data_IF_550412123725
#
_entry.id   IF_550412123725
#
_cell.length_a   1.000
_cell.length_b   1.000
_cell.length_c   1.000
_cell.angle_alpha   90.00
_cell.angle_beta   90.00
_cell.angle_gamma   90.00
#
_symmetry.space_group_name_H-M   'P 1'
#
loop_
_entity.id
_entity.type
_entity.pdbx_description
1 polymer ?
#
# COMPACT_ATOMS: atom_id res chain seq x y z
N UNK A 1 -8.78 13.59 -19.06
CA UNK A 1 -9.67 14.18 -18.30
C UNK A 1 -9.40 13.65 -16.58
N UNK A 2 -8.60 13.65 -15.91
CA UNK A 2 -8.61 13.13 -14.41
C UNK A 2 -8.94 14.27 -13.22
N UNK A 3 -10.35 13.53 -13.20
CA UNK A 3 -10.32 14.56 -11.82
C UNK A 3 -9.87 14.80 -10.93
N UNK A 4 -9.10 15.99 -10.53
CA UNK A 4 -9.47 16.37 -9.26
C UNK A 4 -9.65 16.20 -8.07
N UNK A 5 -9.33 15.62 -7.09
CA UNK A 5 -10.08 15.05 -5.92
C UNK A 5 -10.10 16.58 -5.08
N UNK A 6 -11.00 16.88 -4.19
CA UNK A 6 -11.73 17.96 -3.73
C UNK A 6 -10.86 18.29 -2.22
N UNK A 7 -10.16 19.21 -2.24
CA UNK A 7 -9.62 20.08 -0.89
C UNK A 7 -10.77 19.68 -0.06
N UNK A 8 -10.59 19.48 0.80
CA UNK A 8 -11.67 20.11 2.11
C UNK A 8 -11.24 20.52 3.20
N UNK A 9 -11.27 22.27 3.58
CA UNK A 9 -11.36 23.15 4.66
C UNK A 9 -11.78 22.94 5.19
N UNK A 10 -11.60 22.70 6.37
CA UNK A 10 -12.75 22.30 7.90
C UNK A 10 -12.17 24.04 8.60
N UNK A 11 -12.73 24.78 8.46
CA UNK A 11 -12.91 25.92 9.39
C UNK A 11 -13.57 25.41 10.54
N UNK A 12 -12.72 25.78 11.95
CA UNK A 12 -13.26 25.69 13.54
C UNK A 12 -13.39 26.95 13.76
N UNK A 13 -14.40 27.02 14.03
CA UNK A 13 -14.95 28.40 14.86
C UNK A 13 -14.92 27.56 16.39
N UNK A 14 -14.26 28.26 16.97
CA UNK A 14 -14.20 28.31 18.43
C UNK A 14 -15.15 29.16 19.12
N UNK A 15 -16.30 28.70 20.30
CA UNK A 15 -16.50 29.35 20.96
C UNK A 15 -16.29 28.98 22.11
N UNK A 16 -16.36 29.94 23.19
CA UNK A 16 -15.82 29.43 24.72
C UNK A 16 -17.32 28.93 25.85
N UNK A 17 -17.65 28.35 26.27
CA UNK A 17 -18.87 28.73 27.57
C UNK A 17 -18.20 27.69 28.86
N UNK A 18 -17.94 28.09 30.31
CA UNK A 18 -17.30 28.02 31.42
C UNK A 18 -18.12 26.73 32.32
N UNK A 19 -17.86 26.13 32.93
CA UNK A 19 -18.71 25.50 34.47
C UNK A 19 -18.75 24.08 34.22
N UNK A 20 -19.29 23.55 35.34
CA UNK A 20 -17.92 22.58 36.31
C UNK A 20 -18.18 20.53 36.91
N UNK A 21 -17.08 20.25 37.14
CA UNK A 21 -17.03 19.02 37.64
C UNK A 21 -18.00 18.36 37.90
N UNK A 22 -17.83 16.99 37.43
CA UNK A 22 -18.38 15.97 38.03
C UNK A 22 -17.71 14.71 37.83
N UNK A 23 -17.11 14.16 38.01
CA UNK A 23 -16.30 12.50 38.32
C UNK A 23 -17.21 11.50 37.80
N UNK A 24 -17.12 10.88 36.95
CA UNK A 24 -17.47 9.37 36.71
C UNK A 24 -16.19 8.40 35.88
N UNK A 25 -16.09 7.84 36.13
CA UNK A 25 -15.29 7.08 35.89
C UNK A 25 -15.98 5.88 34.72
N UNK A 26 -16.30 6.40 33.71
CA UNK A 26 -16.51 5.26 32.76
C UNK A 26 -16.14 4.79 31.91
N UNK A 27 -15.34 3.30 32.40
CA UNK A 27 -14.54 2.53 31.61
C UNK A 27 -14.23 2.44 30.19
N UNK A 28 -12.79 2.65 30.55
CA UNK A 28 -12.44 2.40 28.90
C UNK A 28 -12.56 0.92 28.25
N UNK A 29 -13.72 1.21 27.36
CA UNK A 29 -14.40 0.03 26.38
C UNK A 29 -13.33 0.61 24.97
N UNK A 30 -11.68 0.57 25.22
CA UNK A 30 -11.07 0.14 24.33
C UNK A 30 -11.29 -0.69 23.54
N UNK A 31 -12.16 -0.66 22.09
CA UNK A 31 -12.05 -1.68 21.14
C UNK A 31 -10.94 -1.62 20.64
N UNK A 32 -9.78 -2.20 20.99
CA UNK A 32 -8.69 -2.54 19.97
C UNK A 32 -9.53 -2.67 18.76
N UNK A 33 -9.76 -2.13 17.70
CA UNK A 33 -10.08 -2.11 16.57
C UNK A 33 -8.88 -3.27 15.96
N UNK A 34 -9.07 -4.23 15.97
CA UNK A 34 -8.02 -4.87 15.31
C UNK A 34 -7.36 -4.89 14.33
N UNK A 35 -6.01 -4.43 14.27
CA UNK A 35 -5.43 -3.51 13.54
C UNK A 35 -5.27 -4.94 12.69
N UNK A 36 -5.52 -4.95 11.18
CA UNK A 36 -5.19 -6.23 10.71
C UNK A 36 -3.76 -6.29 11.34
N UNK A 37 -3.23 -7.55 11.42
CA UNK A 37 -1.72 -7.66 12.43
C UNK A 37 -1.33 -8.59 11.96
N UNK A 38 -0.87 -9.02 10.70
CA UNK A 38 0.17 -9.36 9.77
C UNK A 38 1.16 -9.27 10.05
N UNK A 39 2.28 -10.37 10.83
CA UNK A 39 4.08 -10.60 11.08
C UNK A 39 4.40 -10.81 9.63
N UNK A 40 5.64 -10.35 8.86
CA UNK A 40 6.75 -10.93 8.48
C UNK A 40 7.19 -12.31 9.06
N UNK A 41 7.79 -13.58 8.55
CA UNK A 41 8.83 -14.22 8.99
C UNK A 41 9.95 -13.23 9.87
N UNK A 42 10.55 -13.55 10.59
CA UNK A 42 11.64 -13.00 11.64
C UNK A 42 13.39 -13.25 10.56
N UNK A 43 13.43 -14.19 9.50
CA UNK A 43 14.36 -14.17 9.02
C UNK A 43 14.44 -14.03 7.38
N UNK A 44 13.49 -12.87 6.92
CA UNK A 44 13.86 -12.14 5.80
C UNK A 44 15.18 -11.38 5.73
N UNK A 45 15.56 -11.73 4.57
CA UNK A 45 16.90 -11.00 4.22
C UNK A 45 16.69 -9.77 4.08
N UNK A 46 17.70 -9.01 4.38
CA UNK A 46 17.43 -7.75 4.55
C UNK A 46 18.64 -6.97 3.25
N UNK A 47 17.76 -5.95 2.85
CA UNK A 47 18.61 -5.41 1.41
C UNK A 47 19.70 -4.62 1.52
N UNK A 48 20.80 -4.40 1.25
CA UNK A 48 21.76 -3.65 1.45
C UNK A 48 21.09 -2.45 1.53
N UNK A 49 21.81 -1.19 2.98
CA UNK A 49 21.54 0.39 2.87
C UNK A 49 21.75 0.67 1.58
N UNK A 50 21.04 2.18 1.77
CA UNK A 50 21.11 3.17 0.48
C UNK A 50 19.88 3.60 -0.35
N UNK A 51 20.67 4.01 -1.15
CA UNK A 51 19.16 4.33 -2.18
C UNK A 51 18.76 3.45 -3.45
N UNK A 52 17.27 2.97 -3.70
CA UNK A 52 17.34 1.90 -4.05
C UNK A 52 15.74 2.65 -5.21
N UNK A 53 15.93 2.30 -6.89
CA UNK A 53 15.05 2.64 -7.70
C UNK A 53 13.96 1.28 -7.94
N UNK A 54 13.02 1.72 -7.57
CA UNK A 54 11.45 0.92 -7.56
C UNK A 54 10.74 1.22 -8.85
N UNK A 55 11.07 0.05 -9.99
CA UNK A 55 10.05 0.35 -10.89
C UNK A 55 9.16 -0.51 -11.42
N UNK A 56 8.07 0.05 -11.10
CA UNK A 56 6.46 -0.76 -10.94
C UNK A 56 5.81 -0.83 -12.49
N UNK A 57 5.20 -1.64 -13.04
CA UNK A 57 4.71 -2.02 -14.15
C UNK A 57 3.20 -2.41 -13.95
N UNK A 58 2.14 -1.89 -14.41
CA UNK A 58 1.10 -2.41 -14.23
C UNK A 58 0.02 -2.70 -15.31
N UNK A 59 -1.23 -3.13 -15.15
CA UNK A 59 -2.13 -3.46 -16.23
C UNK A 59 -3.37 -3.16 -15.42
N UNK A 60 -4.23 -2.09 -15.75
CA UNK A 60 -5.33 -1.58 -15.36
C UNK A 60 -6.52 -1.47 -16.37
N UNK A 61 -7.53 -2.32 -16.04
CA UNK A 61 -9.03 -2.12 -16.76
C UNK A 61 -9.85 -0.61 -16.37
N UNK A 62 -10.24 0.32 -17.15
CA UNK A 62 -10.81 1.08 -16.57
C UNK A 62 -11.88 1.31 -17.75
N UNK A 63 -13.34 1.34 -17.66
CA UNK A 63 -14.52 1.75 -18.44
C UNK A 63 -13.94 0.73 -20.20
N UNK A 64 -13.88 -0.29 -19.66
CA UNK A 64 -13.64 -1.66 -21.22
C UNK A 64 -11.89 -1.13 -21.81
N UNK A 65 -11.23 -0.37 -21.47
CA UNK A 65 -10.27 -0.27 -22.12
C UNK A 65 -9.26 -0.87 -21.14
N UNK A 66 -7.93 -1.17 -21.50
CA UNK A 66 -6.97 -1.81 -21.08
C UNK A 66 -5.72 -0.39 -21.20
N UNK A 67 -5.40 0.13 -20.15
CA UNK A 67 -4.69 1.08 -19.90
C UNK A 67 -2.61 0.39 -19.03
N UNK A 68 -1.81 0.98 -19.80
CA UNK A 68 -0.41 0.48 -19.22
C UNK A 68 0.15 1.93 -18.10
N UNK A 69 0.17 1.17 -16.90
CA UNK A 69 1.16 1.94 -16.08
C UNK A 69 2.24 2.03 -15.66
N UNK A 70 3.09 2.97 -15.55
CA UNK A 70 4.66 2.64 -15.24
C UNK A 70 4.87 3.66 -14.42
N UNK A 71 5.48 3.00 -12.79
CA UNK A 71 5.45 4.25 -11.82
C UNK A 71 7.36 4.11 -11.45
N UNK A 72 8.06 5.30 -11.18
CA UNK A 72 9.45 4.97 -10.47
C UNK A 72 9.43 5.77 -9.69
N UNK A 73 9.83 4.79 -8.52
CA UNK A 73 10.02 5.87 -7.13
C UNK A 73 11.76 5.42 -6.85
N UNK A 74 12.07 6.25 -6.25
CA UNK A 74 13.43 6.20 -5.55
C UNK A 74 13.19 6.36 -3.82
N UNK A 75 13.68 5.25 -3.52
CA UNK A 75 13.65 5.00 -2.04
C UNK A 75 14.81 4.92 -0.86
N UNK A 76 15.01 5.49 -0.06
CA UNK A 76 16.27 5.36 0.76
C UNK A 76 15.93 4.02 2.42
N UNK A 77 16.67 2.92 1.88
CA UNK A 77 16.52 2.39 2.74
C UNK A 77 17.30 1.66 3.29
N UNK A 78 17.00 1.20 5.05
CA UNK A 78 17.99 0.47 5.87
C UNK A 78 17.16 -0.86 6.37
N UNK A 79 18.10 -1.62 7.00
CA UNK A 79 16.92 -2.87 7.42
C UNK A 79 15.30 -2.95 7.84
N UNK A 80 15.43 -1.70 8.87
CA UNK A 80 13.44 -0.97 8.95
C UNK A 80 12.96 -0.67 8.08
N UNK A 81 12.83 0.28 7.00
CA UNK A 81 12.33 0.52 6.21
C UNK A 81 12.31 0.13 5.07
N UNK A 82 13.59 -1.66 4.15
CA UNK A 82 12.83 -2.51 3.84
C UNK A 82 11.87 -3.30 4.50
N UNK A 83 11.69 -3.33 5.70
CA UNK A 83 10.88 -3.93 6.21
C UNK A 83 9.51 -3.50 6.17
N UNK A 84 9.36 -2.51 6.77
CA UNK A 84 8.26 -1.52 6.51
C UNK A 84 7.62 -1.28 4.68
N UNK A 85 8.88 -1.35 3.76
CA UNK A 85 8.40 -0.93 2.36
C UNK A 85 7.36 -2.75 1.94
N UNK A 86 7.65 -3.76 3.20
CA UNK A 86 6.87 -4.98 2.68
C UNK A 86 5.86 -4.56 3.39
N UNK A 87 5.45 -3.87 4.53
CA UNK A 87 4.00 -3.90 4.77
C UNK A 87 3.42 -2.76 4.18
N UNK A 88 4.10 -1.72 3.54
CA UNK A 88 3.48 -0.90 2.70
C UNK A 88 2.75 -1.64 1.15
N UNK A 89 3.80 -2.43 0.78
CA UNK A 89 3.00 -3.49 -0.16
C UNK A 89 1.65 -4.30 0.46
N UNK A 90 1.55 -4.97 1.06
CA UNK A 90 0.50 -5.39 1.72
C UNK A 90 -0.77 -4.05 2.03
N UNK A 91 -0.41 -3.38 2.36
CA UNK A 91 -1.12 -1.93 3.08
C UNK A 91 -1.66 -1.49 2.05
N UNK A 92 -0.86 -1.15 0.56
CA UNK A 92 -1.41 -0.59 -0.22
C UNK A 92 -2.86 -1.53 -1.21
N UNK A 93 -2.34 -3.14 -1.05
CA UNK A 93 -3.56 -4.00 -1.53
C UNK A 93 -4.92 -4.20 -0.70
N UNK A 94 -4.64 -4.10 0.56
CA UNK A 94 -5.48 -3.88 1.33
C UNK A 94 -6.30 -2.78 1.15
N UNK A 95 -5.99 -1.46 0.96
CA UNK A 95 -6.82 -0.15 0.69
C UNK A 95 -7.20 -0.47 -0.37
N UNK A 96 -6.56 -1.07 -1.45
CA UNK A 96 -7.00 -1.47 -3.01
C UNK A 96 -8.36 -1.77 -2.49
N UNK A 97 -8.66 -2.90 -2.05
CA UNK A 97 -9.69 -3.79 -1.43
C UNK A 97 -10.76 -2.56 -0.94
N UNK A 98 -10.50 -1.99 -0.30
CA UNK A 98 -11.21 -1.46 0.98
C UNK A 98 -12.04 -0.49 -0.22
N UNK A 99 -11.18 0.33 -1.04
CA UNK A 99 -11.96 1.35 -1.85
C UNK A 99 -13.11 0.74 -2.82
N UNK A 100 -13.37 -0.89 -3.05
CA UNK A 100 -14.21 -2.13 -3.81
C UNK A 100 -15.29 -2.14 -2.67
N UNK A 101 -15.13 -1.53 -1.34
CA UNK A 101 -16.02 -2.30 0.16
C UNK A 101 -15.79 -3.55 -0.14
N UNK A 102 -14.63 -4.32 -0.08
CA UNK A 102 -14.35 -5.37 0.08
C UNK A 102 -13.50 -5.62 1.29
N UNK A 103 -13.98 -6.72 2.22
CA UNK A 103 -12.71 -6.73 3.97
C UNK A 103 -12.34 -7.80 2.85
N UNK A 104 -11.25 -8.09 3.22
CA UNK A 104 -9.62 -9.16 3.05
C UNK A 104 -9.28 -9.70 4.55
N UNK A 105 -9.48 -11.09 4.28
CA UNK A 105 -8.50 -11.98 5.61
C UNK A 105 -6.95 -10.96 5.70
N UNK A 106 -6.36 -11.74 6.91
CA UNK A 106 -5.22 -10.89 6.90
C UNK A 106 -4.53 -11.67 6.33
N UNK A 107 -3.25 -11.47 5.38
CA UNK A 107 -2.35 -12.23 4.80
C UNK A 107 -1.60 -12.91 5.48
N UNK A 108 -0.90 -14.30 5.22
CA UNK A 108 0.11 -15.06 5.80
C UNK A 108 0.90 -14.73 5.19
N UNK A 109 2.03 -13.80 5.24
CA UNK A 109 3.20 -13.70 4.91
C UNK A 109 4.35 -15.00 5.15
N UNK A 110 4.65 -16.01 4.20
CA UNK A 110 5.82 -16.98 4.02
C UNK A 110 7.19 -16.90 3.49
N UNK A 111 8.18 -17.25 3.99
CA UNK A 111 9.45 -17.09 3.26
C UNK A 111 9.97 -18.45 3.03
N UNK A 112 10.32 -18.52 2.01
CA UNK A 112 10.55 -20.17 1.43
C UNK A 112 11.89 -19.80 0.02
N UNK A 113 13.00 -20.76 0.66
CA UNK A 113 14.11 -20.57 -0.37
C UNK A 113 14.98 -18.91 -0.38
N UNK A 114 14.86 -18.24 -1.55
CA UNK A 114 14.67 -16.19 -2.04
C UNK A 114 13.37 -15.91 -2.12
N UNK A 115 12.65 -16.54 -1.82
CA UNK A 115 10.96 -15.70 -2.00
C UNK A 115 10.51 -15.75 -0.88
N UNK A 116 9.96 -14.06 -0.74
CA UNK A 116 8.78 -14.13 0.18
C UNK A 116 7.39 -13.79 -0.55
N UNK A 117 6.47 -14.90 0.23
CA UNK A 117 4.99 -14.60 -0.67
C UNK A 117 4.03 -14.43 0.50
N UNK A 118 2.77 -13.82 0.11
CA UNK A 118 1.76 -13.29 0.54
C UNK A 118 0.38 -13.72 0.07
N UNK A 119 -0.68 -14.61 0.57
CA UNK A 119 -1.96 -14.24 -0.56
C UNK A 119 -3.00 -13.68 0.33
N UNK A 120 -4.02 -13.25 0.45
CA UNK A 120 -5.18 -12.84 0.62
C UNK A 120 -6.10 -13.13 -0.24
N UNK A 121 -7.14 -13.52 0.85
CA UNK A 121 -8.88 -13.32 -0.14
C UNK A 121 -9.52 -12.43 0.38
N UNK A 122 -10.05 -11.54 -0.31
CA UNK A 122 -11.50 -10.46 -0.13
C UNK A 122 -12.33 -10.56 -0.74
N UNK A 123 -13.47 -10.43 0.19
CA UNK A 123 -14.90 -10.53 0.10
C UNK A 123 -15.87 -9.20 0.04
N UNK A 124 -16.59 -8.87 -0.84
CA UNK A 124 -17.54 -7.73 -0.98
C UNK A 124 -18.75 -8.72 -0.24
N UNK A 125 -19.96 -7.28 0.57
CA UNK A 125 -21.17 -7.40 1.03
C UNK A 125 -22.27 -6.97 -0.01
N UNK A 126 -21.51 -7.22 -0.59
CA UNK A 126 -23.37 -6.59 -2.17
C UNK A 126 -22.79 -8.39 -2.48
N UNK A 127 -24.57 -8.63 -2.91
CA UNK A 127 -25.24 -9.35 -3.81
C UNK A 127 -24.12 -9.97 -5.38
N UNK A 128 -23.36 -8.39 -5.45
CA UNK A 128 -23.00 -8.66 -6.79
C UNK A 128 -21.47 -7.95 -6.29
N UNK A 129 -20.81 -8.79 -4.94
CA UNK A 129 -20.27 -8.72 -4.49
C UNK A 129 -18.92 -9.77 -5.20
N UNK A 130 -17.94 -8.97 -5.61
CA UNK A 130 -16.50 -9.69 -6.19
C UNK A 130 -15.98 -10.38 -5.00
N UNK A 131 -15.70 -11.84 -5.44
CA UNK A 131 -14.23 -12.51 -4.65
C UNK A 131 -12.92 -12.42 -5.59
N UNK A 132 -12.75 -11.52 -4.60
CA UNK A 132 -11.23 -11.11 -4.90
C UNK A 132 -9.95 -12.07 -4.46
N UNK A 133 -9.24 -12.60 -5.32
CA UNK A 133 -7.88 -13.33 -4.68
C UNK A 133 -6.71 -12.31 -4.62
N UNK A 134 -5.75 -12.02 -4.05
CA UNK A 134 -4.54 -11.36 -3.77
C UNK A 134 -3.28 -11.95 -3.56
N UNK A 135 -2.39 -12.16 -4.22
CA UNK A 135 -1.18 -13.24 -4.69
C UNK A 135 0.11 -12.51 -4.64
N UNK A 136 1.06 -11.92 -3.97
CA UNK A 136 1.81 -11.53 -4.08
C UNK A 136 3.64 -12.55 -4.26
N UNK A 137 4.03 -12.21 -4.81
CA UNK A 137 5.68 -12.82 -4.40
C UNK A 137 7.07 -11.77 -4.64
N UNK A 138 7.75 -11.87 -3.59
CA UNK A 138 8.78 -10.97 -3.91
C UNK A 138 10.26 -11.95 -3.87
N UNK A 139 10.30 -11.80 -5.07
CA UNK A 139 12.15 -13.28 -5.66
C UNK A 139 13.48 -11.77 -4.86
N UNK A 140 14.05 -12.52 -3.94
CA UNK A 140 15.64 -12.07 -3.79
C UNK A 140 16.66 -12.03 -4.94
N UNK A 141 17.02 -11.16 -6.05
CA UNK A 141 17.98 -11.94 -6.72
C UNK A 141 19.25 -11.94 -5.78
N UNK A 142 19.35 -10.72 -5.53
CA UNK A 142 20.82 -10.64 -4.52
C UNK A 142 20.54 -9.62 -3.33
N UNK A 143 21.35 -9.07 -2.42
CA UNK A 143 20.89 -8.11 -1.83
C UNK A 143 20.81 -6.70 -2.14
N UNK A 144 21.12 -6.33 -3.21
CA UNK A 144 21.22 -5.20 -4.49
C UNK A 144 20.29 -5.18 -4.98
N UNK A 145 19.35 -6.25 -5.21
CA UNK A 145 18.57 -6.61 -6.41
C UNK A 145 16.78 -7.35 -6.02
N UNK A 146 15.85 -7.37 -6.35
CA UNK A 146 14.45 -8.14 -5.97
C UNK A 146 13.58 -7.72 -6.97
N UNK A 147 12.46 -8.72 -7.36
CA UNK A 147 11.57 -8.47 -8.60
C UNK A 147 10.73 -9.21 -7.39
N UNK A 148 9.32 -8.51 -8.03
CA UNK A 148 7.93 -9.08 -7.48
C UNK A 148 6.85 -8.92 -8.75
N UNK A 149 5.85 -10.00 -8.37
CA UNK A 149 5.07 -9.72 -8.92
C UNK A 149 3.73 -10.29 -7.88
N UNK A 150 2.70 -9.20 -8.25
CA UNK A 150 1.13 -9.15 -7.68
C UNK A 150 0.08 -9.40 -8.65
N UNK A 151 -0.75 -10.92 -8.42
CA UNK A 151 -1.67 -10.83 -9.03
C UNK A 151 -2.71 -10.32 -8.20
N UNK A 152 -4.04 -10.14 -8.91
CA UNK A 152 -5.59 -9.50 -8.33
C UNK A 152 -6.44 -10.69 -9.53
N UNK A 153 -7.01 -11.59 -8.88
CA UNK A 153 -8.06 -12.62 -9.81
C UNK A 153 -9.44 -12.20 -9.00
N UNK A 154 -10.01 -11.06 -10.04
CA UNK A 154 -11.00 -11.34 -9.49
C UNK A 154 -12.39 -12.36 -10.16
N UNK A 155 -13.27 -13.40 -9.70
CA UNK A 155 -13.48 -14.78 -9.60
C UNK A 155 -15.15 -14.05 -9.76
N UNK A 156 -15.13 -12.70 -9.96
CA UNK A 156 -17.08 -12.62 -9.95
C UNK A 156 -17.50 -13.13 -11.82
N UNK A 157 -18.96 -13.91 -11.39
CA UNK A 157 -19.44 -13.58 -13.12
C UNK A 157 -19.29 -14.91 -13.85
N UNK A 158 -18.85 -14.56 -15.27
CA UNK A 158 -19.08 -15.89 -16.02
C UNK A 158 -17.16 -15.72 -16.73
N UNK A 159 -16.74 -14.35 -16.53
CA UNK A 159 -15.40 -14.26 -17.22
C UNK A 159 -14.02 -13.61 -16.08
N UNK A 160 -13.15 -14.67 -15.69
CA UNK A 160 -12.13 -14.47 -14.27
C UNK A 160 -11.52 -13.44 -15.18
N UNK A 161 -11.21 -12.16 -14.09
CA UNK A 161 -10.23 -11.08 -14.50
C UNK A 161 -9.03 -11.09 -13.89
N UNK A 162 -7.87 -11.03 -14.46
CA UNK A 162 -6.40 -10.48 -14.21
C UNK A 162 -5.94 -9.98 -14.07
N UNK A 163 -5.43 -8.99 -13.23
CA UNK A 163 -4.44 -7.72 -13.35
C UNK A 163 -3.54 -8.21 -12.48
N UNK A 164 -2.02 -8.01 -13.55
CA UNK A 164 -1.11 -8.18 -12.77
C UNK A 164 -0.04 -6.88 -12.81
N UNK A 165 0.50 -6.83 -11.37
CA UNK A 165 1.76 -5.51 -11.55
C UNK A 165 2.99 -6.36 -11.17
N UNK A 166 4.11 -5.82 -12.02
CA UNK A 166 5.46 -6.49 -11.90
C UNK A 166 6.06 -5.14 -11.22
N UNK A 167 7.20 -5.46 -10.37
CA UNK A 167 7.86 -4.58 -9.70
C UNK A 167 9.66 -5.23 -9.45
N UNK A 168 10.27 -3.88 -10.19
CA UNK A 168 11.76 -4.04 -10.34
C UNK A 168 12.26 -3.65 -9.07
N UNK A 169 13.26 -3.83 -8.36
CA UNK A 169 14.25 -2.74 -7.48
C UNK A 169 15.49 -3.27 -7.45
N UNK A 170 16.32 -2.34 -7.68
CA UNK A 170 17.79 -2.34 -7.70
C UNK A 170 18.25 -1.24 -7.00
N UNK A 171 19.43 -1.21 -6.20
CA UNK A 171 20.56 -0.79 -5.63
C UNK A 171 20.93 0.52 -6.62
N UNK A 172 20.87 1.55 -6.61
CA UNK A 172 21.62 2.46 -6.92
C UNK A 172 22.68 3.56 -6.24
N UNK A 173 23.12 2.62 -4.99
CA UNK A 173 24.24 3.66 -4.07
C UNK A 173 23.92 4.20 -2.75
N UNK A 174 24.45 4.82 -2.10
CA UNK A 174 24.26 5.70 -1.29
C UNK A 174 22.79 6.75 -1.17
N UNK A 175 22.29 6.60 0.09
CA UNK A 175 20.84 7.17 -0.27
C UNK A 175 21.63 9.09 -0.51
N UNK A 176 20.51 10.12 -0.86
CA UNK A 176 20.71 11.14 -1.54
C UNK A 176 21.39 12.39 0.32
N UNK A 177 21.97 12.84 0.19
CA UNK A 177 22.11 14.05 0.88
C UNK A 177 20.76 14.29 2.31
N UNK A 178 20.64 14.13 3.47
CA UNK A 178 19.82 14.61 3.94
C UNK A 178 17.85 13.69 3.75
N UNK A 179 18.08 12.93 3.13
CA UNK A 179 16.93 12.22 3.16
C UNK A 179 17.65 10.58 4.42
N UNK A 180 16.20 10.48 4.99
CA UNK A 180 16.04 9.24 6.27
C UNK A 180 16.05 7.80 5.47
N UNK A 181 16.10 6.97 6.54
CA UNK A 181 15.07 5.75 6.02
C UNK A 181 13.95 5.64 5.88
N UNK A 182 13.30 5.40 5.29
CA UNK A 182 11.95 5.29 4.73
C UNK A 182 11.68 6.80 3.81
N UNK A 183 12.29 7.05 3.48
CA UNK A 183 11.76 8.65 2.40
C UNK A 183 11.84 8.12 1.21
N UNK A 184 11.16 8.47 0.17
CA UNK A 184 10.35 7.89 -0.84
C UNK A 184 10.17 9.12 -1.97
N UNK A 185 10.57 9.21 -3.25
CA UNK A 185 10.24 9.99 -4.10
C UNK A 185 9.66 9.70 -5.51
N UNK A 186 8.81 9.99 -5.86
CA UNK A 186 8.36 9.84 -7.51
C UNK A 186 8.87 10.07 -8.42
N UNK A 187 9.91 9.51 -8.83
CA UNK A 187 10.76 10.16 -10.40
C UNK A 187 9.83 10.47 -11.79
N UNK A 188 9.15 9.14 -11.86
CA UNK A 188 8.00 9.02 -13.59
C UNK A 188 6.72 8.08 -12.75
N UNK A 189 5.47 8.83 -13.98
CA UNK A 189 4.77 8.19 -13.58
C UNK A 189 3.76 8.51 -14.97
N UNK A 190 3.85 7.27 -15.70
CA UNK A 190 3.47 7.12 -17.10
C UNK A 190 2.12 6.21 -17.04
N UNK A 191 1.25 6.82 -18.14
CA UNK A 191 0.28 6.28 -18.54
C UNK A 191 0.12 5.88 -20.21
N UNK A 192 -0.05 4.65 -20.61
CA UNK A 192 0.25 4.48 -21.98
C UNK A 192 1.49 5.42 -23.22
N UNK A 193 2.23 5.58 -21.83
CA UNK A 193 3.57 6.12 -22.58
C UNK A 193 3.64 7.20 -21.77
N UNK A 194 2.61 8.19 -21.60
CA UNK A 194 2.08 9.74 -21.65
C UNK A 194 2.71 9.67 -19.98
N UNK A 195 4.13 10.93 -19.73
CA UNK A 195 3.91 11.62 -18.32
C UNK A 195 3.00 12.24 -18.12
N UNK A 196 2.71 11.50 -16.92
CA UNK A 196 1.77 12.22 -16.05
C UNK A 196 2.01 13.10 -14.80
N UNK A 197 3.32 12.65 -14.39
CA UNK A 197 3.76 13.31 -13.25
C UNK A 197 3.91 14.70 -13.92
N UNK A 198 3.51 15.77 -13.16
CA UNK A 198 3.86 17.24 -12.87
C UNK A 198 4.71 17.88 -12.43
N UNK A 199 5.23 17.07 -11.59
CA UNK A 199 6.24 17.58 -10.62
C UNK A 199 6.88 16.16 -9.87
N UNK A 200 7.86 16.76 -8.67
CA UNK A 200 8.13 16.25 -8.21
C UNK A 200 7.47 15.35 -6.45
N UNK A 201 7.07 14.30 -6.34
CA UNK A 201 5.96 14.05 -5.08
C UNK A 201 7.08 13.05 -4.05
N UNK A 202 7.37 13.64 -2.93
CA UNK A 202 8.09 12.82 -1.87
C UNK A 202 6.58 12.18 -0.99
N UNK A 203 7.37 11.54 -0.20
CA UNK A 203 6.55 10.26 0.19
C UNK A 203 7.50 9.95 1.19
N UNK A 204 6.97 9.14 2.43
CA UNK A 204 7.41 8.50 3.18
C UNK A 204 7.18 7.04 3.29
N UNK A 205 7.51 5.69 3.66
CA UNK A 205 6.79 4.75 3.70
C UNK A 205 6.16 4.70 5.05
N UNK A 206 6.33 4.95 6.16
CA UNK A 206 6.08 5.00 7.43
C UNK A 206 4.82 5.56 7.67
N UNK A 207 4.26 6.93 7.31
CA UNK A 207 3.63 7.96 6.65
C UNK A 207 3.01 7.43 5.60
N UNK A 208 2.90 6.48 4.77
CA UNK A 208 2.06 5.78 3.45
C UNK A 208 1.32 4.94 4.30
N UNK A 209 1.99 3.83 4.97
CA UNK A 209 1.26 2.98 5.84
C UNK A 209 0.55 3.61 7.13
N UNK A 210 0.47 4.20 7.72
CA UNK A 210 -0.06 4.87 8.24
C UNK A 210 -1.86 5.26 7.48
N UNK A 211 -1.53 5.96 6.37
CA UNK A 211 -1.96 6.83 5.28
C UNK A 211 -3.27 5.39 5.11
N UNK A 212 -2.53 4.17 4.63
CA UNK A 212 -3.16 2.99 4.05
C UNK A 212 -4.28 2.35 5.20
N UNK A 213 -3.61 2.37 6.15
CA UNK A 213 -4.36 1.78 7.95
C UNK A 213 -5.68 3.12 7.87
N UNK A 214 -5.25 4.53 8.07
CA UNK A 214 -6.45 5.01 8.13
C UNK A 214 -7.56 4.95 7.05
N UNK A 215 -7.16 5.20 5.85
CA UNK A 215 -7.79 5.16 4.55
C UNK A 215 -9.16 3.90 4.45
N UNK A 216 -7.86 2.30 4.94
CA UNK A 216 -8.60 1.11 5.24
C UNK A 216 -10.12 1.10 5.98
N UNK A 217 -9.54 1.64 7.31
CA UNK A 217 -10.36 1.61 8.74
C UNK A 217 -11.79 2.49 8.02
N UNK A 218 -11.64 3.92 7.22
CA UNK A 218 -12.51 4.39 7.05
C UNK A 218 -13.54 3.94 5.99
N UNK A 219 -13.38 3.17 5.57
CA UNK A 219 -13.83 2.15 4.59
C UNK A 219 -14.70 0.89 4.83
N UNK A 220 -14.19 0.77 5.73
CA UNK A 220 -14.69 -0.83 6.44
C UNK A 220 -15.48 -0.65 7.74
N UNK A 221 -15.67 0.23 8.47
CA UNK A 221 -15.85 0.95 9.65
C UNK A 221 -17.38 1.26 9.58
N UNK A 222 -17.83 0.48 8.92
CA UNK A 222 -19.64 0.80 8.95
C UNK A 222 -19.98 -0.44 9.50
#
# INVERSE_FOLDING_TARGET
MVKQLPQVRGDVHRRPGFFPRALVSALAAGSCATAFAFEFPPNLPARNEGLWQMSQTATVRDGGRTLEVRKVWNVCLDARASRALHELEVRERQASAARRQESCEDPRPEFSGNTLSWAMHCTGRSPTAHNIDIRHATLFLSRDETRAESAVTDRSGSAQRRDLVFTHMKRLGACEKGWKPGDMRLMHWRVDGDETLKGRQDGDVYREIENHKAFTASRLGR
#
